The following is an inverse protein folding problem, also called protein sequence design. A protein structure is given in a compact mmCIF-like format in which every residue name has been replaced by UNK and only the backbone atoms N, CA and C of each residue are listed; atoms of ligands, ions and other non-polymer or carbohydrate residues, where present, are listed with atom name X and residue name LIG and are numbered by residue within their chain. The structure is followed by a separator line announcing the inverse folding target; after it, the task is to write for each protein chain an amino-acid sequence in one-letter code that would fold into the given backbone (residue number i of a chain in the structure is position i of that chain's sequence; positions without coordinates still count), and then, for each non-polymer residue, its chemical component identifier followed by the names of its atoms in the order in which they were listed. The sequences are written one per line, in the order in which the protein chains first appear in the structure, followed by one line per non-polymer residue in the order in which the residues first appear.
data_IF_594613817240
#
_entry.id   IF_594613817240
#
_cell.length_a   1.000
_cell.length_b   1.000
_cell.length_c   1.000
_cell.angle_alpha   90.00
_cell.angle_beta   90.00
_cell.angle_gamma   90.00
#
_symmetry.space_group_name_H-M   'P 1'
#
loop_
_entity.id
_entity.type
_entity.pdbx_description
1 polymer ?
#
# COMPACT_ATOMS: atom_id res chain seq x y z
N UNK A 1 0.54 -28.45 4.50
CA UNK A 1 2.09 -28.05 4.68
C UNK A 1 2.65 -28.37 3.68
N UNK A 2 3.22 -29.04 3.21
CA UNK A 2 3.91 -29.47 1.18
C UNK A 2 2.80 -28.77 0.36
N UNK A 3 1.61 -29.01 0.04
CA UNK A 3 0.69 -28.26 -0.59
C UNK A 3 0.94 -26.17 -0.41
N UNK A 4 0.80 -26.01 0.79
CA UNK A 4 0.56 -24.99 0.54
C UNK A 4 1.86 -24.21 0.21
N UNK A 5 3.28 -24.83 1.05
CA UNK A 5 4.29 -24.60 0.62
C UNK A 5 4.60 -24.37 -1.42
N UNK A 6 4.35 -25.28 -1.64
CA UNK A 6 4.68 -25.58 -3.44
C UNK A 6 3.58 -24.15 -3.90
N UNK A 7 2.84 -23.94 -3.17
CA UNK A 7 1.60 -23.04 -3.89
C UNK A 7 2.11 -21.26 -3.57
N UNK A 8 2.76 -21.35 -2.41
CA UNK A 8 3.75 -20.42 -1.92
C UNK A 8 4.64 -19.97 -3.06
N UNK A 9 5.49 -21.01 -3.14
CA UNK A 9 7.05 -20.82 -3.83
C UNK A 9 6.59 -20.30 -5.53
N UNK A 10 5.20 -20.67 -6.24
CA UNK A 10 4.46 -21.02 -7.52
C UNK A 10 3.89 -19.27 -7.68
N UNK A 11 3.67 -18.63 -6.51
CA UNK A 11 2.77 -17.79 -6.26
C UNK A 11 4.35 -16.35 -5.80
N UNK A 12 4.98 -16.81 -5.31
CA UNK A 12 6.29 -15.80 -5.46
C UNK A 12 6.94 -15.61 -6.66
N UNK A 13 7.03 -16.87 -7.37
CA UNK A 13 8.00 -16.86 -8.64
C UNK A 13 6.65 -16.24 -9.93
N UNK A 14 5.41 -16.06 -9.83
CA UNK A 14 4.62 -15.96 -10.63
C UNK A 14 4.59 -14.46 -10.56
N UNK A 15 4.97 -13.61 -8.89
CA UNK A 15 4.87 -12.28 -8.83
C UNK A 15 6.33 -11.70 -9.15
N UNK A 16 7.48 -12.74 -9.41
CA UNK A 16 8.42 -12.11 -9.50
C UNK A 16 9.00 -11.93 -11.26
N UNK A 17 7.89 -12.73 -12.09
CA UNK A 17 7.58 -13.06 -13.19
C UNK A 17 7.32 -11.66 -14.07
N UNK A 18 5.91 -11.41 -13.00
CA UNK A 18 4.94 -9.92 -13.51
C UNK A 18 5.98 -8.46 -12.77
N UNK A 19 6.97 -8.98 -11.55
CA UNK A 19 7.69 -7.48 -11.23
C UNK A 19 8.44 -7.31 -12.65
N UNK A 20 9.48 -8.37 -13.37
CA UNK A 20 10.29 -8.40 -14.14
C UNK A 20 9.93 -7.52 -15.43
N UNK A 21 8.50 -7.87 -15.97
CA UNK A 21 7.50 -7.17 -16.62
C UNK A 21 7.29 -5.34 -16.54
N UNK A 22 7.16 -5.59 -15.36
CA UNK A 22 6.78 -4.26 -14.99
C UNK A 22 8.37 -3.23 -14.74
N UNK A 23 9.50 -3.64 -14.54
CA UNK A 23 10.42 -3.46 -14.34
C UNK A 23 10.88 -3.17 -16.16
N UNK A 24 10.68 -3.91 -16.80
CA UNK A 24 10.69 -3.77 -18.67
C UNK A 24 10.01 -2.49 -19.15
N UNK A 25 9.04 -1.80 -18.35
CA UNK A 25 8.20 -0.71 -18.95
C UNK A 25 6.65 -1.18 -19.02
N UNK A 26 6.45 -2.10 -18.69
CA UNK A 26 4.80 -2.28 -18.87
C UNK A 26 4.08 -1.71 -17.49
N UNK A 27 4.10 -0.38 -17.26
CA UNK A 27 3.03 0.05 -16.42
C UNK A 27 1.90 0.20 -16.33
N UNK A 28 1.05 -1.28 -16.76
CA UNK A 28 -0.57 -1.59 -17.25
C UNK A 28 -0.95 -1.03 -15.64
N UNK A 29 -2.32 -0.42 -15.43
CA UNK A 29 -2.98 -0.63 -14.72
C UNK A 29 -3.57 -2.18 -14.37
N UNK A 30 -3.31 -2.69 -15.53
CA UNK A 30 -3.81 -4.50 -15.43
C UNK A 30 -3.29 -5.06 -14.46
N UNK A 31 -1.50 -5.01 -15.17
CA UNK A 31 -0.76 -5.86 -14.43
C UNK A 31 0.02 -5.61 -13.23
N UNK A 32 -0.72 -3.84 -12.52
CA UNK A 32 -0.22 -3.72 -11.23
C UNK A 32 -1.76 -3.95 -10.39
N UNK A 33 -3.22 -4.28 -10.95
CA UNK A 33 -3.98 -5.01 -10.35
C UNK A 33 -3.77 -6.84 -10.02
N UNK A 34 -3.36 -7.47 -11.20
CA UNK A 34 -2.70 -8.43 -11.05
C UNK A 34 -1.76 -8.85 -10.00
N UNK A 35 -0.85 -7.81 -10.15
CA UNK A 35 0.63 -7.72 -8.56
C UNK A 35 -0.24 -7.92 -7.13
N UNK A 36 -0.82 -6.40 -7.41
CA UNK A 36 -1.53 -6.22 -6.19
C UNK A 36 -2.42 -7.28 -5.17
N UNK A 37 -3.16 -8.26 -6.07
CA UNK A 37 -3.99 -9.27 -5.90
C UNK A 37 -3.55 -10.75 -5.88
N UNK A 38 -1.89 -10.88 -6.21
CA UNK A 38 -1.67 -12.33 -6.22
C UNK A 38 -0.29 -11.32 -4.81
N UNK A 39 -0.19 -10.74 -4.47
CA UNK A 39 0.69 -9.90 -3.14
C UNK A 39 -0.31 -10.33 -2.14
N UNK A 40 -1.74 -10.11 -2.29
CA UNK A 40 -2.80 -10.21 -1.35
C UNK A 40 -2.89 -11.82 -1.20
N UNK A 41 -2.81 -12.43 -2.40
CA UNK A 41 -3.09 -14.17 -2.48
C UNK A 41 -2.18 -14.62 -1.50
N UNK A 42 -0.39 -14.39 -1.16
CA UNK A 42 0.39 -14.80 -1.01
C UNK A 42 0.87 -14.24 0.26
N UNK A 43 0.61 -13.40 0.86
CA UNK A 43 0.15 -12.86 2.17
C UNK A 43 -0.91 -13.88 3.00
N UNK A 44 -2.29 -14.18 2.37
CA UNK A 44 -3.06 -15.32 2.54
C UNK A 44 -2.16 -16.13 3.11
N UNK A 45 -1.48 -16.88 1.84
CA UNK A 45 -1.01 -18.37 1.98
C UNK A 45 -0.10 -18.23 2.74
N UNK A 46 0.79 -17.37 3.63
CA UNK A 46 1.77 -17.69 4.43
C UNK A 46 1.17 -17.58 6.02
N UNK A 47 -0.21 -16.61 5.85
CA UNK A 47 -0.85 -16.74 7.16
C UNK A 47 -1.55 -18.17 7.50
N UNK A 48 -2.00 -18.50 6.37
CA UNK A 48 -2.97 -19.80 6.06
C UNK A 48 -1.51 -20.85 6.78
N UNK A 49 -0.53 -20.96 5.90
CA UNK A 49 0.87 -21.69 6.45
C UNK A 49 1.51 -21.67 8.25
N UNK A 50 1.25 -20.22 8.50
CA UNK A 50 1.87 -19.85 9.81
C UNK A 50 0.46 -20.81 11.12
N UNK A 51 -0.35 -20.63 10.45
CA UNK A 51 -1.84 -21.39 11.29
C UNK A 51 -1.49 -22.95 11.14
N UNK A 52 -0.91 -23.65 9.80
CA UNK A 52 -0.65 -24.80 10.03
C UNK A 52 0.40 -25.10 11.03
N UNK A 53 1.30 -24.35 10.88
CA UNK A 53 2.86 -24.43 11.69
C UNK A 53 2.22 -24.66 13.39
N UNK A 54 1.58 -23.55 13.93
CA UNK A 54 1.01 -23.77 14.84
C UNK A 54 0.16 -24.99 15.78
N UNK A 55 -0.45 -25.57 14.43
CA UNK A 55 -1.32 -26.91 14.53
C UNK A 55 -0.49 -28.21 14.50
N UNK A 56 0.91 -28.38 14.17
CA UNK A 56 1.63 -29.22 14.19
C UNK A 56 2.48 -29.49 15.92
N UNK A 57 1.75 -30.87 15.86
CA UNK A 57 2.61 -31.24 16.94
C UNK A 57 3.74 -31.75 17.07
N UNK A 58 4.39 -31.72 15.98
CA UNK A 58 5.92 -32.65 15.99
C UNK A 58 6.67 -31.39 15.77
N UNK A 59 7.51 -30.92 16.85
CA UNK A 59 8.54 -30.07 17.16
C UNK A 59 9.33 -29.94 16.02
N UNK A 60 10.28 -30.92 15.41
CA UNK A 60 10.96 -30.99 13.90
C UNK A 60 10.28 -30.39 13.20
N UNK A 61 9.08 -30.93 12.49
CA UNK A 61 8.38 -30.13 11.29
C UNK A 61 7.91 -28.76 11.75
N UNK A 62 7.91 -28.27 12.97
CA UNK A 62 7.23 -27.22 13.36
C UNK A 62 8.25 -26.15 13.04
N UNK A 63 9.37 -26.37 13.13
CA UNK A 63 10.68 -25.90 13.45
C UNK A 63 11.11 -25.61 11.69
N UNK A 64 11.03 -26.59 11.13
CA UNK A 64 11.24 -26.23 9.52
C UNK A 64 9.99 -25.31 8.78
N UNK A 65 9.23 -25.45 9.76
CA UNK A 65 7.74 -24.78 9.14
C UNK A 65 8.10 -23.23 9.12
N UNK A 66 8.49 -22.96 10.44
CA UNK A 66 8.90 -21.73 10.74
C UNK A 66 10.19 -20.70 10.26
N UNK A 67 11.37 -21.70 9.36
CA UNK A 67 11.99 -20.84 8.88
C UNK A 67 11.32 -20.83 7.28
N UNK A 68 10.71 -22.23 6.95
CA UNK A 68 9.88 -21.57 5.68
C UNK A 68 9.06 -20.28 5.70
N UNK A 69 8.57 -20.06 6.82
CA UNK A 69 7.74 -18.67 7.02
C UNK A 69 8.51 -17.32 7.07
N UNK A 70 9.27 -17.55 7.77
CA UNK A 70 10.59 -16.72 7.60
C UNK A 70 10.67 -16.29 6.42
N UNK A 71 11.19 -17.05 5.34
CA UNK A 71 11.58 -16.68 4.25
C UNK A 71 10.66 -16.13 3.60
N UNK A 72 9.39 -16.80 3.39
CA UNK A 72 8.47 -16.49 3.16
C UNK A 72 8.02 -14.84 3.18
N UNK A 73 8.22 -14.73 4.80
CA UNK A 73 7.96 -13.23 5.13
C UNK A 73 8.90 -12.48 4.57
N UNK A 74 10.32 -12.71 4.73
CA UNK A 74 11.19 -11.82 3.78
C UNK A 74 11.10 -11.48 2.95
N UNK A 75 10.36 -13.04 1.60
CA UNK A 75 10.43 -12.46 0.16
C UNK A 75 9.15 -11.29 -0.18
N UNK A 76 8.35 -11.79 0.89
CA UNK A 76 7.10 -10.63 0.89
C UNK A 76 6.99 -9.70 0.59
N UNK A 77 8.29 -9.11 1.93
CA UNK A 77 8.68 -7.50 2.14
C UNK A 77 9.53 -6.78 1.22
N UNK A 78 10.61 -7.90 0.83
CA UNK A 78 11.28 -7.52 -0.53
C UNK A 78 10.09 -7.47 -1.55
N UNK A 79 9.60 -8.68 -2.15
CA UNK A 79 8.53 -7.93 -3.41
C UNK A 79 7.48 -7.21 -3.39
N UNK A 80 7.20 -6.79 -1.67
CA UNK A 80 6.41 -5.49 -2.21
C UNK A 80 6.92 -4.36 -1.88
N UNK A 81 8.21 -4.05 -1.75
CA UNK A 81 9.14 -2.81 -1.40
C UNK A 81 9.46 -2.50 -3.21
N UNK A 82 9.61 -3.79 -3.80
CA UNK A 82 9.98 -3.43 -5.30
C UNK A 82 8.82 -2.91 -5.87
N UNK A 83 7.95 -3.62 -5.95
CA UNK A 83 6.55 -3.30 -6.29
C UNK A 83 6.42 -1.35 -5.77
N UNK A 84 6.40 -1.71 -4.95
CA UNK A 84 5.85 0.06 -4.08
C UNK A 84 7.05 1.23 -5.07
N UNK A 85 8.36 0.25 -4.71
CA UNK A 85 9.47 1.44 -6.07
C UNK A 85 9.00 1.63 -6.87
N UNK A 86 8.68 0.61 -7.82
CA UNK A 86 8.81 0.48 -9.24
C UNK A 86 7.23 1.86 -9.56
N UNK A 87 6.20 1.10 -8.75
CA UNK A 87 4.80 2.04 -8.71
C UNK A 87 5.24 3.45 -8.64
N UNK A 88 6.37 3.48 -7.40
CA UNK A 88 6.92 5.25 -7.17
C UNK A 88 7.53 5.76 -8.38
N UNK A 89 8.56 5.00 -8.63
CA UNK A 89 9.06 5.56 -10.48
C UNK A 89 8.39 5.55 -11.05
N UNK A 90 7.32 5.18 -11.81
CA UNK A 90 5.70 4.68 -12.73
C UNK A 90 5.36 6.47 -12.93
N UNK A 91 4.90 6.48 -11.21
CA UNK A 91 4.11 7.71 -10.77
C UNK A 91 4.68 8.83 -11.04
N UNK A 92 6.10 8.83 -10.91
CA UNK A 92 7.50 10.24 -10.64
C UNK A 92 7.37 10.08 -12.28
N UNK A 93 7.37 9.13 -13.20
CA UNK A 93 7.66 9.26 -14.59
C UNK A 93 6.25 10.01 -15.32
N UNK A 94 5.24 9.62 -14.88
CA UNK A 94 4.15 10.31 -15.39
C UNK A 94 3.78 11.67 -14.66
N UNK A 95 4.28 11.94 -13.68
CA UNK A 95 4.05 13.53 -12.67
C UNK A 95 5.27 14.36 -13.52
N UNK A 96 6.54 13.99 -13.93
CA UNK A 96 7.31 14.50 -14.76
C UNK A 96 6.79 14.76 -16.39
N UNK A 97 6.39 14.03 -16.58
CA UNK A 97 6.19 13.93 -18.29
C UNK A 97 4.88 15.11 -18.15
N UNK A 98 3.79 14.90 -17.43
CA UNK A 98 2.45 16.25 -17.22
C UNK A 98 3.50 17.66 -17.03
N UNK A 99 4.56 17.71 -15.92
CA UNK A 99 5.12 18.81 -15.62
C UNK A 99 6.11 19.40 -16.89
N UNK A 100 6.43 18.28 -17.91
CA UNK A 100 7.14 18.89 -19.36
C UNK A 100 6.14 19.08 -20.00
N UNK A 101 5.18 18.99 -20.14
CA UNK A 101 3.45 19.40 -20.75
C UNK A 101 3.32 21.01 -20.49
N UNK A 102 3.64 21.09 -18.81
CA UNK A 102 3.18 22.09 -18.59
C UNK A 102 4.28 23.10 -18.26
N UNK A 103 5.31 22.99 -18.30
CA UNK A 103 7.02 23.85 -18.17
C UNK A 103 7.65 23.58 -19.17
N UNK A 104 7.02 22.94 -20.24
CA UNK A 104 8.25 22.70 -21.62
C UNK A 104 7.99 24.00 -21.96
N UNK A 105 9.03 24.57 -22.75
CA UNK A 105 9.48 25.87 -23.49
C UNK A 105 8.62 26.02 -24.38
N UNK A 106 7.40 26.98 -24.84
CA UNK A 106 6.92 27.17 -25.49
C UNK A 106 7.89 27.36 -26.36
N UNK A 107 7.11 26.42 -27.63
CA UNK A 107 8.10 25.81 -29.26
C UNK A 107 7.89 27.27 -29.46
N UNK A 108 9.02 27.77 -30.20
CA UNK A 108 8.91 29.27 -30.75
C UNK A 108 8.89 29.08 -32.47
N UNK A 109 7.92 28.19 -32.93
CA UNK A 109 7.59 27.79 -33.91
C UNK A 109 5.85 27.76 -34.28
N UNK A 110 4.64 27.97 -32.88
CA UNK A 110 3.32 27.51 -33.11
C UNK A 110 3.14 29.53 -32.50
N UNK A 111 2.53 30.45 -33.52
CA UNK A 111 2.27 31.61 -33.50
C UNK A 111 1.07 31.52 -32.17
N UNK A 112 1.40 32.52 -31.01
CA UNK A 112 0.71 33.40 -30.55
C UNK A 112 1.58 34.00 -29.16
N UNK A 113 2.47 34.36 -29.17
CA UNK A 113 2.68 35.46 -28.49
C UNK A 113 2.06 36.84 -27.88
N UNK A 114 2.22 36.92 -26.37
CA UNK A 114 3.28 37.51 -25.77
C UNK A 114 3.14 37.46 -24.04
N UNK A 115 3.99 37.01 -23.41
CA UNK A 115 4.40 36.98 -21.74
C UNK A 115 5.92 37.40 -21.51
N UNK A 116 5.92 38.88 -21.20
CA UNK A 116 6.24 39.38 -20.12
C UNK A 116 8.13 38.76 -19.94
N UNK A 117 9.38 39.87 -20.52
CA UNK A 117 10.52 40.12 -20.34
C UNK A 117 10.38 41.57 -19.53
N UNK A 118 10.97 41.28 -17.74
CA UNK A 118 10.37 42.02 -16.74
C UNK A 118 12.31 43.07 -16.74
N UNK A 119 12.22 43.57 -16.31
CA UNK A 119 13.57 44.98 -15.59
C UNK A 119 13.10 45.76 -15.26
N UNK A 120 14.04 46.11 -14.01
CA UNK A 120 13.64 46.39 -12.92
C UNK A 120 13.64 47.58 -12.60
N UNK A 121 12.61 48.10 -12.17
CA UNK A 121 12.30 49.32 -11.39
C UNK A 121 11.08 50.38 -11.14
N UNK A 122 10.35 49.60 -9.87
CA UNK A 122 9.03 50.07 -8.67
C UNK A 122 8.31 50.46 -9.66
N UNK A 123 7.26 49.42 -10.15
CA UNK A 123 5.86 49.95 -10.56
C UNK A 123 4.76 49.12 -9.70
N UNK A 124 3.84 49.54 -9.14
CA UNK A 124 2.76 48.77 -8.39
C UNK A 124 1.72 47.90 -8.84
N UNK A 125 2.09 46.23 -8.73
CA UNK A 125 0.56 46.08 -9.06
C UNK A 125 -0.67 46.79 -9.27
N UNK A 126 -1.22 46.51 -10.55
CA UNK A 126 -2.43 46.71 -10.38
C UNK A 126 -2.65 46.62 -12.22
N UNK A 127 -2.89 45.57 -12.77
CA UNK A 127 -3.53 45.01 -14.18
C UNK A 127 -4.69 44.81 -13.98
N UNK A 128 -6.12 45.88 -14.24
CA UNK A 128 -7.08 45.42 -14.17
C UNK A 128 -7.61 45.30 -15.53
N UNK A 129 -8.69 44.35 -15.64
CA UNK A 129 -8.69 43.99 -17.09
C UNK A 129 -9.38 45.35 -18.23
N UNK A 130 -9.70 46.30 -17.44
CA UNK A 130 -10.73 47.50 -17.83
C UNK A 130 -9.81 49.01 -18.21
N UNK A 131 -8.56 48.74 -18.00
CA UNK A 131 -7.59 49.36 -18.67
C UNK A 131 -7.32 50.44 -19.98
N UNK A 132 -8.20 50.86 -20.17
CA UNK A 132 -8.39 51.74 -21.68
C UNK A 132 -7.09 52.19 -21.97
N UNK A 133 -6.51 52.47 -22.76
CA UNK A 133 -4.96 53.23 -23.03
C UNK A 133 -5.05 54.38 -23.36
N UNK A 134 -4.23 55.36 -22.89
CA UNK A 134 -4.32 56.58 -24.08
C UNK A 134 -4.52 56.37 -25.09
N UNK A 135 -5.04 57.41 -25.53
CA UNK A 135 -5.44 57.34 -27.08
C UNK A 135 -4.39 57.99 -27.73
N UNK A 136 -3.82 57.79 -29.10
CA UNK A 136 -3.16 58.05 -30.12
C UNK A 136 -3.76 57.88 -31.41
N UNK A 137 -4.52 59.21 -31.50
CA UNK A 137 -5.41 59.09 -33.66
C UNK A 137 -6.07 58.28 -33.98
N UNK A 138 -6.69 58.53 -34.96
CA UNK A 138 -8.79 59.26 -34.50
C UNK A 138 -8.80 58.37 -36.11
N UNK A 139 -9.22 57.26 -36.12
CA UNK A 139 -10.55 56.54 -37.47
C UNK A 139 -11.14 55.36 -36.46
N UNK A 140 -11.86 54.96 -36.29
CA UNK A 140 -12.82 54.18 -35.51
C UNK A 140 -12.42 53.51 -34.64
N UNK A 141 -13.46 52.49 -33.87
CA UNK A 141 -13.12 51.19 -32.88
C UNK A 141 -12.71 50.15 -33.84
N UNK A 142 -11.76 49.78 -33.85
CA UNK A 142 -11.78 48.15 -34.93
C UNK A 142 -12.27 47.25 -34.58
N UNK A 143 -13.25 46.84 -35.31
CA UNK A 143 -14.19 46.16 -34.77
C UNK A 143 -13.03 44.54 -34.95
N UNK A 144 -12.23 44.60 -35.66
CA UNK A 144 -11.47 42.94 -35.70
C UNK A 144 -10.76 42.81 -34.51
N UNK A 145 -9.99 43.96 -33.64
CA UNK A 145 -9.49 43.95 -32.35
C UNK A 145 -10.76 42.87 -31.18
N UNK A 146 -11.93 43.84 -31.38
CA UNK A 146 -13.07 43.16 -30.37
C UNK A 146 -13.65 41.78 -31.15
N UNK A 147 -13.31 41.56 -31.99
CA UNK A 147 -14.01 40.16 -32.32
C UNK A 147 -12.90 39.16 -31.99
N UNK A 148 -11.61 39.51 -32.07
CA UNK A 148 -10.23 38.63 -31.94
C UNK A 148 -10.35 38.02 -30.60
N UNK A 149 -10.91 39.29 -29.40
CA UNK A 149 -11.24 39.11 -28.05
C UNK A 149 -12.21 38.76 -27.58
N UNK A 150 -13.25 38.32 -28.33
CA UNK A 150 -14.08 37.36 -27.78
C UNK A 150 -14.19 35.95 -28.60
N UNK A 151 -13.55 35.45 -29.52
CA UNK A 151 -12.68 34.37 -30.01
C UNK A 151 -12.09 33.99 -29.04
N UNK A 152 -11.01 34.21 -28.22
CA UNK A 152 -9.93 33.98 -27.29
C UNK A 152 -10.40 33.87 -25.82
N UNK A 153 -11.72 34.53 -25.27
CA UNK A 153 -12.46 34.42 -24.44
C UNK A 153 -12.78 33.05 -24.58
N UNK A 154 -13.72 32.73 -25.68
CA UNK A 154 -14.51 31.48 -26.13
C UNK A 154 -13.49 30.24 -25.80
N UNK A 155 -12.54 30.13 -26.51
CA UNK A 155 -11.72 29.04 -26.73
C UNK A 155 -11.01 28.58 -25.52
N UNK A 156 -10.56 30.17 -24.61
CA UNK A 156 -10.05 30.20 -23.24
C UNK A 156 -11.32 29.55 -22.29
N UNK A 157 -12.55 29.72 -22.10
CA UNK A 157 -13.53 29.01 -21.69
C UNK A 157 -13.88 27.43 -22.15
N UNK A 158 -13.60 26.93 -23.12
CA UNK A 158 -14.19 25.56 -23.87
C UNK A 158 -12.59 25.01 -22.96
N UNK A 159 -11.58 25.39 -23.00
CA UNK A 159 -10.49 24.83 -23.01
C UNK A 159 -10.36 24.61 -21.56
N UNK A 160 -11.34 25.82 -20.38
CA UNK A 160 -11.08 25.77 -18.95
C UNK A 160 -11.84 24.63 -18.68
N UNK A 161 -13.46 24.28 -19.19
CA UNK A 161 -14.41 23.88 -19.13
C UNK A 161 -13.66 22.23 -19.35
N UNK A 162 -13.05 21.99 -20.32
CA UNK A 162 -12.61 20.30 -20.33
C UNK A 162 -11.46 19.92 -19.29
N UNK A 163 -10.71 20.89 -18.80
CA UNK A 163 -9.68 20.57 -17.38
C UNK A 163 -10.96 21.19 -16.25
N UNK A 164 -11.84 21.53 -16.18
CA UNK A 164 -12.52 21.70 -14.88
C UNK A 164 -13.23 20.58 -14.74
N UNK A 165 -13.44 19.88 -15.83
CA UNK A 165 -13.73 17.78 -15.90
C UNK A 165 -13.05 17.33 -15.57
N UNK A 166 -11.91 17.38 -16.23
CA UNK A 166 -11.08 16.24 -15.89
C UNK A 166 -10.23 16.48 -14.61
N UNK A 167 -10.44 17.74 -13.98
CA UNK A 167 -10.37 17.54 -12.39
C UNK A 167 -11.03 17.15 -11.47
N UNK A 168 -12.33 17.29 -12.04
CA UNK A 168 -13.48 16.55 -10.90
C UNK A 168 -13.39 14.82 -11.10
N UNK A 169 -13.24 14.35 -12.48
CA UNK A 169 -13.10 13.49 -12.90
C UNK A 169 -11.63 12.35 -11.73
N UNK A 170 -10.51 13.12 -11.97
CA UNK A 170 -9.56 12.84 -11.49
C UNK A 170 -9.81 13.11 -9.00
N UNK A 171 -10.46 13.95 -9.39
CA UNK A 171 -11.43 14.21 -7.76
C UNK A 171 -11.89 13.16 -7.43
N UNK A 172 -12.68 12.99 -8.07
CA UNK A 172 -13.82 11.53 -7.64
C UNK A 172 -13.19 10.18 -7.58
N UNK A 173 -12.23 9.83 -8.42
CA UNK A 173 -11.24 9.18 -8.49
C UNK A 173 -10.22 8.81 -7.15
N UNK A 174 -9.77 10.33 -6.55
CA UNK A 174 -8.94 10.11 -5.53
C UNK A 174 -9.57 10.33 -3.98
N UNK A 175 -10.68 10.96 -4.34
CA UNK A 175 -12.17 10.14 -3.14
C UNK A 175 -11.89 8.79 -2.63
N UNK A 176 -12.74 8.28 -4.28
CA UNK A 176 -13.03 6.43 -4.06
C UNK A 176 -12.05 6.23 -3.58
N UNK A 177 -10.67 6.18 -3.69
CA UNK A 177 -9.53 5.59 -2.94
C UNK A 177 -9.33 5.79 -1.76
N UNK A 178 -9.72 7.17 -1.36
CA UNK A 178 -9.76 7.18 0.30
C UNK A 178 -10.54 6.46 0.92
N UNK A 179 -11.62 7.02 0.42
CA UNK A 179 -12.92 5.61 0.68
C UNK A 179 -12.79 3.69 0.92
N UNK A 180 -11.72 3.76 -0.13
CA UNK A 180 -11.16 2.06 -0.24
C UNK A 180 -10.28 2.00 0.76
N UNK A 181 -9.52 2.79 1.31
CA UNK A 181 -8.53 3.04 2.23
C UNK A 181 -9.24 3.01 3.63
N UNK A 182 -9.98 3.81 3.63
CA UNK A 182 -10.81 3.99 5.30
C UNK A 182 -11.45 2.38 5.01
N UNK A 183 -11.68 1.78 4.34
CA UNK A 183 -13.15 0.35 4.12
C UNK A 183 -11.21 -0.61 4.65
N UNK A 184 -10.67 -0.77 4.23
CA UNK A 184 -9.66 -1.23 4.64
C UNK A 184 -8.61 -1.49 6.05
N UNK A 185 -8.34 0.13 6.33
CA UNK A 185 -7.86 0.53 7.59
C UNK A 185 -9.08 -0.39 8.62
N UNK A 186 -10.47 0.02 8.40
CA UNK A 186 -11.56 -0.76 9.40
C UNK A 186 -11.27 -2.11 9.40
N UNK A 187 -11.27 -2.94 8.27
CA UNK A 187 -10.85 -3.93 8.33
C UNK A 187 -9.45 -4.83 9.05
N UNK A 188 -8.64 -4.02 8.68
CA UNK A 188 -6.99 -4.11 9.19
C UNK A 188 -7.41 -4.19 11.61
N UNK A 189 -8.24 -2.58 11.42
CA UNK A 189 -8.14 -2.35 13.09
C UNK A 189 -8.97 -3.92 13.73
N UNK A 190 -10.49 -4.00 12.98
CA UNK A 190 -11.20 -4.91 13.42
C UNK A 190 -10.67 -6.46 13.67
N UNK A 191 -9.67 -6.67 12.54
CA UNK A 191 -8.58 -8.00 12.56
C UNK A 191 -7.48 -7.53 13.83
N UNK A 192 -6.74 -6.54 13.93
CA UNK A 192 -6.26 -6.24 15.24
C UNK A 192 -6.80 -6.73 16.54
N UNK A 193 -7.59 -5.70 16.38
CA UNK A 193 -9.15 -5.94 17.60
C UNK A 193 -9.11 -7.72 18.42
N UNK A 194 -9.59 -8.29 17.25
CA UNK A 194 -9.72 -9.92 17.31
C UNK A 194 -7.85 -10.63 17.37
N UNK A 195 -7.36 -10.11 16.56
CA UNK A 195 -6.17 -10.87 17.34
C UNK A 195 -5.52 -10.69 18.87
N UNK A 196 -6.17 -9.31 18.76
CA UNK A 196 -5.24 -8.82 20.45
C UNK A 196 -6.37 -9.50 21.78
N UNK A 197 -8.03 -10.11 20.99
CA UNK A 197 -8.77 -10.79 21.74
C UNK A 197 -8.29 -12.37 22.14
N UNK A 198 -7.78 -12.68 20.97
CA UNK A 198 -7.17 -14.46 21.00
C UNK A 198 -5.67 -14.42 21.86
N UNK A 199 -5.25 -13.19 21.93
CA UNK A 199 -3.60 -13.41 22.66
C UNK A 199 -4.22 -12.98 23.81
N UNK A 200 -4.59 -12.37 24.13
CA UNK A 200 -5.31 -12.54 25.29
C UNK A 200 -5.92 -13.64 25.74
N UNK A 201 -6.63 -14.62 24.88
CA UNK A 201 -6.81 -15.49 25.33
C UNK A 201 -5.77 -17.07 25.18
N UNK A 202 -4.88 -16.93 24.47
CA UNK A 202 -3.97 -17.38 24.76
C UNK A 202 -3.12 -17.21 25.88
N UNK A 203 -3.01 -16.43 26.73
CA UNK A 203 -2.30 -16.02 28.08
C UNK A 203 -2.61 -17.01 28.81
N UNK A 204 -4.03 -17.51 28.97
CA UNK A 204 -4.77 -17.75 29.77
C UNK A 204 -4.97 -19.68 29.53
N UNK A 205 -5.12 -19.68 28.35
CA UNK A 205 -4.37 -21.44 28.05
C UNK A 205 -3.32 -21.71 27.95
N UNK A 206 -2.00 -20.44 27.66
CA UNK A 206 -0.51 -20.74 28.36
C UNK A 206 -0.90 -20.76 30.09
N UNK A 207 -1.39 -20.20 30.71
CA UNK A 207 -1.42 -20.32 32.16
C UNK A 207 -2.24 -22.02 32.64
N UNK A 208 -3.16 -22.01 31.87
CA UNK A 208 -4.08 -23.58 32.13
C UNK A 208 -3.37 -24.85 32.05
N UNK A 209 -1.93 -24.62 30.44
CA UNK A 209 -1.38 -25.68 30.38
C UNK A 209 -0.33 -25.67 30.79
N UNK A 210 0.36 -24.72 31.94
CA UNK A 210 1.27 -24.81 32.80
C UNK A 210 0.78 -25.20 34.18
N UNK A 211 -0.51 -25.30 34.55
CA UNK A 211 -0.99 -25.59 36.03
C UNK A 211 -1.04 -26.89 35.91
N UNK A 212 -1.86 -27.31 34.47
CA UNK A 212 -1.69 -29.03 34.12
C UNK A 212 -0.89 -29.83 34.43
N UNK A 213 0.35 -29.26 34.29
CA UNK A 213 1.68 -29.49 34.24
C UNK A 213 2.04 -29.86 35.79
N UNK A 214 2.21 -28.56 36.29
CA UNK A 214 2.77 -28.81 37.99
C UNK A 214 1.39 -29.46 38.53
N UNK A 215 0.40 -29.68 38.23
CA UNK A 215 -0.54 -30.71 38.95
C UNK A 215 -0.39 -32.39 38.77
N UNK A 216 0.43 -32.85 37.57
CA UNK A 216 0.74 -33.87 37.32
C UNK A 216 1.94 -34.55 37.83
N UNK A 217 3.24 -33.16 38.44
CA UNK A 217 4.18 -33.53 39.23
C UNK A 217 4.08 -33.72 40.46
N UNK A 218 3.20 -32.96 41.05
CA UNK A 218 2.62 -32.89 41.96
C UNK A 218 2.19 -34.59 42.29
N UNK A 219 0.86 -35.21 41.70
CA UNK A 219 0.71 -36.45 41.89
C UNK A 219 1.56 -37.32 41.42
N UNK A 220 2.71 -36.74 40.87
CA UNK A 220 3.84 -38.12 40.89
C UNK A 220 4.34 -38.30 42.18
N UNK A 221 4.79 -36.91 42.62
CA UNK A 221 5.12 -36.80 43.93
C UNK A 221 5.13 -37.73 44.92
N UNK A 222 3.56 -37.09 45.34
CA UNK A 222 2.91 -37.61 46.26
C UNK A 222 2.45 -38.95 46.13
N UNK A 223 2.64 -39.72 44.71
CA UNK A 223 2.75 -41.57 44.34
C UNK A 223 3.78 -41.89 44.93
N UNK A 224 5.20 -41.21 44.47
CA UNK A 224 6.55 -41.59 44.87
C UNK A 224 6.66 -41.49 46.41
N UNK A 225 5.88 -40.45 47.09
CA UNK A 225 6.42 -40.67 48.67
C UNK A 225 5.72 -41.58 49.26
N UNK A 226 4.23 -42.19 48.61
CA UNK A 226 3.15 -43.06 49.44
C UNK A 226 3.98 -44.50 49.10
N UNK A 227 4.98 -44.74 47.68
CA UNK A 227 5.53 -45.57 47.58
C UNK A 227 6.52 -46.26 48.54
N UNK A 228 7.70 -45.22 49.06
CA UNK A 228 8.31 -44.92 49.96
C UNK A 228 7.54 -45.57 50.99
N UNK A 229 7.03 -44.60 51.52
CA UNK A 229 6.01 -45.08 52.88
C UNK A 229 5.72 -46.73 52.99
N UNK A 230 4.99 -47.05 52.02
CA UNK A 230 4.59 -48.73 52.19
C UNK A 230 6.30 -49.51 52.04
N UNK A 231 7.20 -49.35 51.99
CA UNK A 231 8.50 -49.83 51.99
C UNK A 231 9.14 -49.82 53.47
N UNK A 232 8.87 -49.06 53.79
CA UNK A 232 9.07 -48.39 54.96
C UNK A 232 8.66 -49.47 55.77
N UNK A 233 7.08 -49.13 55.95
CA UNK A 233 6.17 -50.21 57.14
C UNK A 233 6.59 -51.60 56.64
N UNK A 234 6.86 -51.74 55.59
CA UNK A 234 7.16 -53.17 55.30
C UNK A 234 8.42 -53.93 56.07
N UNK A 235 9.46 -52.93 56.02
CA UNK A 235 10.98 -52.90 56.82
C UNK A 235 10.51 -53.12 58.13
N UNK A 236 9.67 -52.28 59.01
CA UNK A 236 9.58 -51.92 60.09
C UNK A 236 8.86 -53.44 60.78
N UNK A 237 7.66 -53.61 59.99
CA UNK A 237 6.69 -54.96 60.57
C UNK A 237 7.03 -56.29 60.45
N UNK A 238 8.08 -56.63 58.99
CA UNK A 238 8.60 -57.41 58.86
C UNK A 238 10.01 -57.80 59.30
N UNK A 239 10.87 -56.90 59.29
CA UNK A 239 12.42 -56.90 59.85
C UNK A 239 12.18 -56.20 60.96
#
# INVERSE_FOLDING_TARGET
MNSLYTLGVRQTSSIQADLDKMNGGDFSAALQGQISASLAALNRTIDDYDSMAKREMIKAKQEKAYTRIQKFRSDYSELRSQFEDAKRSASQARQSAQRSELLGPENPGGVTRQRFAQSPTTAAHSESPFAIPPSSSPFGPNPSLRQNHALNEHTFLQNTETQLDSFIAQGREVLDNLVDQRNILKGTQKRLLDAANTIGLSRDVIGWIERRSKEDTVIFCVGAVFTFFCFWLIWHYLG
#
